data_IF_375362740050
#
_entry.id   IF_375362740050
#
_cell.length_a   1.000
_cell.length_b   1.000
_cell.length_c   1.000
_cell.angle_alpha   90.00
_cell.angle_beta   90.00
_cell.angle_gamma   90.00
#
_symmetry.space_group_name_H-M   'P 1'
#
loop_
_entity.id
_entity.type
_entity.pdbx_description
1 polymer ?
#
# COMPACT_ATOMS: atom_id res chain seq x y z
N UNK A 1 27.95 -1.33 4.79
CA UNK A 1 28.11 -1.39 3.41
C UNK A 1 27.73 -0.11 2.72
N UNK A 2 28.91 0.75 2.45
CA UNK A 2 28.65 1.81 1.78
C UNK A 2 28.36 1.43 0.07
N UNK A 3 27.26 1.98 -0.52
CA UNK A 3 27.07 1.84 -1.74
C UNK A 3 25.80 0.99 -2.57
N UNK A 4 24.66 -0.01 -1.24
CA UNK A 4 23.85 -0.08 -2.96
C UNK A 4 22.65 1.07 -2.82
N UNK A 5 22.43 1.60 -4.19
CA UNK A 5 21.33 2.14 -4.64
C UNK A 5 20.17 1.76 -4.29
N UNK A 6 19.52 2.26 -3.37
CA UNK A 6 18.17 1.56 -2.84
C UNK A 6 16.88 1.90 -3.90
N UNK A 7 17.19 3.04 -4.24
CA UNK A 7 15.72 3.13 -5.47
C UNK A 7 16.33 2.31 -6.49
N UNK A 8 17.74 2.03 -6.84
CA UNK A 8 18.08 1.07 -8.21
C UNK A 8 17.66 -0.56 -7.74
N UNK A 9 17.47 -0.88 -6.50
CA UNK A 9 16.89 -2.11 -5.66
C UNK A 9 15.67 -2.39 -5.88
N UNK A 10 14.88 -1.00 -5.74
CA UNK A 10 13.19 -1.25 -5.96
C UNK A 10 12.84 -1.16 -7.15
N UNK A 11 13.87 -0.89 -8.37
CA UNK A 11 14.00 -0.64 -9.55
C UNK A 11 14.04 -2.19 -10.56
N UNK A 12 14.83 -2.67 -9.60
CA UNK A 12 15.20 -4.80 -9.66
C UNK A 12 14.21 -4.99 -9.61
N UNK A 13 13.51 -4.56 -7.82
CA UNK A 13 12.74 -5.49 -7.47
C UNK A 13 10.84 -5.15 -8.46
N UNK A 14 10.97 -4.14 -9.34
CA UNK A 14 10.04 -3.95 -10.28
C UNK A 14 9.81 -4.77 -11.44
N UNK A 15 11.27 -4.98 -11.70
CA UNK A 15 11.42 -6.01 -13.10
C UNK A 15 11.27 -7.27 -12.51
N UNK A 16 11.40 -7.96 -11.58
CA UNK A 16 11.08 -8.93 -11.18
C UNK A 16 9.56 -9.65 -10.98
N UNK A 17 9.30 -10.82 -12.18
CA UNK A 17 8.43 -11.48 -12.11
C UNK A 17 7.37 -11.74 -10.74
N UNK A 18 6.57 -11.50 -11.00
CA UNK A 18 5.21 -11.42 -9.42
C UNK A 18 3.98 -11.74 -9.86
N UNK A 19 3.12 -12.33 -9.36
CA UNK A 19 1.63 -12.65 -10.02
C UNK A 19 0.77 -11.38 -8.84
N UNK A 20 -0.11 -11.32 -9.18
CA UNK A 20 -1.48 -10.82 -8.81
C UNK A 20 -1.47 -11.40 -7.22
N UNK A 21 -2.29 -10.70 -6.08
CA UNK A 21 -2.00 -11.21 -4.68
C UNK A 21 -3.41 -10.67 -4.77
N UNK A 22 -4.13 -11.25 -3.47
CA UNK A 22 -5.35 -10.90 -2.76
C UNK A 22 -5.88 -11.16 -1.22
N UNK A 23 -6.44 -10.55 -1.01
CA UNK A 23 -6.86 -10.71 0.53
C UNK A 23 -7.62 -12.27 0.68
N UNK A 24 -7.69 -13.35 0.01
CA UNK A 24 -8.03 -14.68 -0.11
C UNK A 24 -6.46 -15.02 -0.50
N UNK A 25 -5.83 -14.99 -0.18
CA UNK A 25 -4.29 -16.25 -0.50
C UNK A 25 -4.23 -16.62 0.59
N UNK A 26 -4.52 -16.38 1.47
CA UNK A 26 -4.25 -17.36 3.15
C UNK A 26 -5.87 -17.94 3.54
N UNK A 27 -6.25 -17.79 2.64
CA UNK A 27 -7.71 -18.17 3.17
C UNK A 27 -8.75 -18.96 1.37
N UNK A 28 -7.91 -20.24 1.52
CA UNK A 28 -8.75 -20.96 -0.29
C UNK A 28 -9.67 -21.32 0.27
N UNK A 29 -10.37 -21.79 1.43
CA UNK A 29 -11.61 -21.93 1.22
C UNK A 29 -12.73 -21.51 1.34
N UNK A 30 -12.82 -19.89 1.62
CA UNK A 30 -13.31 -18.97 1.04
C UNK A 30 -14.05 -18.45 0.45
N UNK A 31 -15.49 -18.91 0.16
CA UNK A 31 -16.00 -18.91 -1.67
C UNK A 31 -16.22 -17.51 -1.48
N UNK A 32 -15.92 -17.02 -2.99
CA UNK A 32 -16.31 -15.82 -3.07
C UNK A 32 -17.85 -15.47 -3.41
N UNK A 33 -18.70 -14.40 -3.46
CA UNK A 33 -20.01 -14.28 -3.79
C UNK A 33 -19.96 -14.78 -5.49
N UNK A 34 -20.96 -15.27 -5.96
CA UNK A 34 -21.08 -14.83 -7.87
C UNK A 34 -21.11 -13.95 -8.34
N UNK A 35 -20.83 -13.30 -9.55
CA UNK A 35 -21.35 -12.31 -9.97
C UNK A 35 -20.37 -10.59 -9.42
N UNK A 36 -19.55 -10.95 -8.26
CA UNK A 36 -19.13 -10.13 -7.64
C UNK A 36 -18.31 -9.09 -9.11
N UNK A 37 -18.83 -7.71 -9.13
CA UNK A 37 -17.87 -6.56 -10.16
C UNK A 37 -16.95 -6.28 -9.30
N UNK A 38 -15.19 -6.24 -9.47
CA UNK A 38 -14.41 -5.67 -9.13
C UNK A 38 -14.63 -4.21 -9.33
N UNK A 39 -14.05 -3.09 -8.18
CA UNK A 39 -14.40 -2.07 -8.69
C UNK A 39 -12.36 -1.65 -8.80
N UNK A 40 -11.75 -0.97 -10.12
CA UNK A 40 -10.89 -0.74 -9.81
C UNK A 40 -10.63 0.53 -8.92
N UNK A 41 -9.16 0.12 -8.37
CA UNK A 41 -8.91 1.50 -7.20
C UNK A 41 -7.19 1.83 -7.99
N UNK A 42 -6.48 2.52 -7.32
CA UNK A 42 -4.88 2.51 -7.06
C UNK A 42 -5.08 3.24 -5.94
N UNK A 43 -3.46 2.50 -5.53
CA UNK A 43 -2.99 3.41 -4.19
C UNK A 43 -1.39 4.00 -4.79
N UNK A 44 -0.75 4.66 -4.02
CA UNK A 44 1.01 5.49 -4.29
C UNK A 44 1.53 4.41 -3.13
N UNK A 45 2.36 3.58 -3.37
CA UNK A 45 3.70 3.73 -2.25
C UNK A 45 4.63 4.09 -2.86
N UNK A 46 4.76 5.49 -1.57
CA UNK A 46 5.44 6.73 -1.86
C UNK A 46 6.52 6.41 -0.88
N UNK A 47 7.90 6.45 -1.48
CA UNK A 47 9.32 6.04 -1.09
C UNK A 47 10.02 7.46 -0.95
N UNK A 48 10.56 7.83 0.21
CA UNK A 48 11.59 9.31 0.83
C UNK A 48 13.04 8.55 0.73
N UNK A 49 13.57 9.19 0.29
CA UNK A 49 15.15 9.24 0.81
C UNK A 49 15.52 10.40 2.02
N UNK A 50 16.34 9.38 3.01
CA UNK A 50 16.56 10.17 4.16
C UNK A 50 17.58 9.87 4.76
N UNK A 51 18.48 10.49 6.13
CA UNK A 51 19.34 10.19 6.30
C UNK A 51 20.00 8.93 7.11
N UNK A 52 18.72 8.16 7.76
CA UNK A 52 18.66 7.17 7.94
C UNK A 52 17.78 6.21 7.12
N UNK A 53 18.30 6.19 5.79
CA UNK A 53 17.95 5.29 4.47
C UNK A 53 16.23 5.51 3.71
N UNK A 54 15.74 4.87 3.08
CA UNK A 54 14.53 5.24 2.66
C UNK A 54 13.40 4.59 3.77
N UNK A 55 12.21 5.63 3.15
CA UNK A 55 10.81 5.19 4.45
C UNK A 55 9.54 5.81 3.44
N UNK A 56 8.85 4.64 3.88
CA UNK A 56 7.80 4.79 3.21
C UNK A 56 6.41 5.56 3.85
N UNK A 57 5.28 6.57 3.21
CA UNK A 57 4.49 6.92 3.54
C UNK A 57 3.39 6.01 3.94
N UNK A 58 2.76 6.38 5.09
CA UNK A 58 1.64 5.61 5.65
C UNK A 58 0.57 6.67 5.98
N UNK A 59 -0.86 5.96 5.78
CA UNK A 59 -2.11 7.10 6.54
C UNK A 59 -2.67 6.21 7.49
N UNK A 60 -3.38 6.88 8.37
CA UNK A 60 -4.28 6.55 9.07
C UNK A 60 -5.31 6.56 8.72
N UNK A 61 -6.33 6.37 8.82
CA UNK A 61 -7.67 6.40 7.86
C UNK A 61 -8.28 7.29 8.81
N UNK A 62 -9.28 8.40 8.78
CA UNK A 62 -10.34 8.97 9.66
C UNK A 62 -11.19 7.67 10.01
N UNK A 63 -11.11 8.00 11.82
CA UNK A 63 -12.20 7.17 12.52
C UNK A 63 -13.82 7.36 11.83
N UNK A 64 -13.87 8.28 11.42
CA UNK A 64 -15.07 8.80 10.87
C UNK A 64 -15.69 8.26 9.95
N UNK A 65 -14.93 7.94 9.01
CA UNK A 65 -15.50 7.21 7.68
C UNK A 65 -16.08 6.29 7.72
N UNK A 66 -17.14 6.12 6.83
CA UNK A 66 -18.23 4.96 6.63
C UNK A 66 -17.33 3.45 6.51
N UNK A 67 -16.15 3.53 6.12
CA UNK A 67 -15.21 2.06 5.72
C UNK A 67 -13.90 2.01 5.95
N UNK A 68 -13.84 1.24 6.69
CA UNK A 68 -12.14 1.05 7.28
C UNK A 68 -11.59 2.31 8.03
N UNK A 69 -12.37 2.66 9.12
CA UNK A 69 -12.01 3.99 10.06
C UNK A 69 -11.02 3.14 10.82
N UNK A 70 -9.74 3.87 11.22
CA UNK A 70 -8.63 4.44 11.39
C UNK A 70 -7.55 2.97 11.28
N UNK A 71 -8.08 2.54 10.01
CA UNK A 71 -6.81 1.66 9.31
C UNK A 71 -5.78 2.10 8.53
N UNK A 72 -4.28 1.35 8.85
CA UNK A 72 -3.91 1.87 8.05
C UNK A 72 -3.40 1.86 6.64
N UNK A 73 -3.18 2.48 5.88
CA UNK A 73 -2.95 2.49 4.07
C UNK A 73 -1.83 3.12 3.68
N UNK A 74 -1.80 2.88 2.46
CA UNK A 74 -1.31 3.66 1.47
C UNK A 74 -2.03 4.83 0.97
N UNK A 75 -1.95 5.93 0.88
CA UNK A 75 -2.47 6.82 -0.03
C UNK A 75 -3.21 6.88 -1.33
N UNK A 76 -4.63 6.53 -1.69
CA UNK A 76 -5.14 6.34 -2.86
C UNK A 76 -6.56 6.14 -2.67
N UNK A 77 -6.58 5.91 -3.54
CA UNK A 77 -8.72 5.88 -4.07
C UNK A 77 -9.27 4.77 -4.81
N UNK A 78 -10.14 5.27 -5.29
CA UNK A 78 -11.56 5.04 -6.65
C UNK A 78 -10.27 5.72 -7.63
N UNK A 79 -10.31 4.75 -8.98
CA UNK A 79 -10.09 5.06 -10.14
C UNK A 79 -11.49 6.01 -10.31
N UNK A 80 -11.58 6.90 -11.11
CA UNK A 80 -12.56 8.12 -11.34
C UNK A 80 -12.58 8.33 -13.16
N UNK A 81 -13.58 8.69 -13.89
CA UNK A 81 -13.71 8.40 -15.12
C UNK A 81 -13.17 9.12 -15.66
N UNK A 82 -12.47 10.24 -15.28
CA UNK A 82 -11.64 11.16 -16.13
C UNK A 82 -9.97 11.01 -15.27
N UNK A 83 -9.65 10.02 -14.91
CA UNK A 83 -8.49 9.86 -14.62
C UNK A 83 -7.65 8.55 -15.52
N UNK A 84 -6.44 9.29 -16.17
CA UNK A 84 -5.52 8.29 -17.81
C UNK A 84 -5.05 7.58 -16.50
N UNK A 85 -5.99 6.45 -16.36
CA UNK A 85 -5.34 4.81 -15.69
C UNK A 85 -4.65 5.05 -14.22
N UNK A 86 -4.09 4.04 -13.48
CA UNK A 86 -4.02 4.03 -12.40
C UNK A 86 -3.04 4.77 -11.97
N UNK A 87 -2.22 5.10 -12.31
CA UNK A 87 -1.23 6.28 -12.43
C UNK A 87 -1.42 7.27 -11.51
N UNK A 88 -2.39 7.95 -12.74
CA UNK A 88 -2.92 9.42 -12.39
C UNK A 88 -3.62 9.14 -10.78
N UNK A 89 -4.56 8.12 -10.94
CA UNK A 89 -5.39 8.09 -9.73
C UNK A 89 -4.63 8.11 -9.02
N UNK A 90 -3.79 7.24 -8.38
CA UNK A 90 -2.87 7.11 -7.41
C UNK A 90 -1.96 8.59 -6.97
N UNK A 91 -1.76 9.39 -8.04
CA UNK A 91 -1.38 10.26 -7.64
C UNK A 91 -2.51 11.50 -7.42
N UNK A 92 -3.28 11.69 -7.98
CA UNK A 92 -4.00 12.67 -7.76
C UNK A 92 -4.86 12.46 -6.41
N UNK A 93 -5.55 11.09 -5.37
CA UNK A 93 -5.56 10.93 -4.65
C UNK A 93 -4.63 11.12 -2.93
N UNK A 94 -3.31 10.86 -3.90
CA UNK A 94 -2.30 11.18 -2.91
C UNK A 94 -2.38 12.80 -2.60
N UNK A 95 -2.66 13.72 -3.69
CA UNK A 95 -2.47 15.08 -3.76
C UNK A 95 -3.49 15.17 -2.72
N UNK A 96 -4.69 14.87 -3.05
CA UNK A 96 -6.32 15.21 -2.30
C UNK A 96 -6.17 14.59 -0.78
N UNK A 97 -5.60 13.61 -0.25
CA UNK A 97 -5.46 12.77 1.17
C UNK A 97 -4.39 13.24 1.97
N UNK A 98 -2.88 13.71 1.17
CA UNK A 98 -1.85 14.00 2.17
C UNK A 98 -1.62 15.07 1.44
N UNK A 99 -1.86 16.12 0.50
CA UNK A 99 -1.11 17.02 -0.13
C UNK A 99 0.23 16.72 -1.17
N UNK A 100 0.43 15.32 -1.35
CA UNK A 100 1.64 15.48 -2.17
C UNK A 100 1.36 16.05 -3.71
N UNK A 101 2.79 16.70 -4.19
CA UNK A 101 2.41 17.13 -5.35
C UNK A 101 2.55 15.90 -6.81
N UNK A 102 1.97 15.71 -7.87
CA UNK A 102 2.34 14.51 -8.54
C UNK A 102 3.76 15.01 -9.10
N UNK A 103 4.21 16.29 -9.55
CA UNK A 103 5.02 16.70 -9.53
C UNK A 103 6.51 16.48 -8.82
N UNK A 104 6.38 16.10 -7.67
CA UNK A 104 7.15 15.78 -6.58
C UNK A 104 7.36 13.94 -6.93
N UNK A 105 6.84 13.26 -7.49
CA UNK A 105 6.72 12.01 -7.40
C UNK A 105 7.45 11.17 -8.95
N UNK A 106 8.42 10.66 -8.84
CA UNK A 106 9.01 10.15 -9.99
C UNK A 106 8.30 8.56 -9.89
N UNK A 107 7.44 8.09 -10.73
CA UNK A 107 6.91 6.81 -10.86
C UNK A 107 7.72 6.01 -11.03
N UNK A 108 8.42 5.11 -10.28
CA UNK A 108 9.28 3.77 -10.60
C UNK A 108 8.40 2.58 -11.33
N UNK A 109 7.30 2.50 -11.44
CA UNK A 109 6.44 1.46 -11.73
C UNK A 109 5.27 1.23 -11.37
N UNK A 110 4.74 -0.03 -11.73
CA UNK A 110 3.36 -0.82 -10.63
C UNK A 110 4.13 -2.11 -10.42
N UNK A 111 3.39 -2.24 -9.10
CA UNK A 111 2.88 -3.79 -8.91
C UNK A 111 1.86 -4.60 -9.59
N UNK A 112 1.72 -5.99 -9.71
CA UNK A 112 0.81 -6.72 -10.22
C UNK A 112 -0.29 -6.07 -8.89
N UNK A 113 -1.84 -6.16 -9.47
CA UNK A 113 -3.31 -6.19 -8.88
C UNK A 113 -2.92 -6.63 -8.02
N UNK A 114 -3.71 -5.94 -6.48
CA UNK A 114 -4.05 -6.75 -5.42
C UNK A 114 -5.44 -6.66 -5.22
N UNK A 115 -6.29 -7.90 -5.12
CA UNK A 115 -7.91 -7.93 -5.45
C UNK A 115 -7.94 -7.97 -3.28
N UNK A 116 -9.15 -7.06 -3.40
CA UNK A 116 -9.07 -6.66 -1.98
C UNK A 116 -10.23 -7.26 -1.45
N UNK A 117 -11.32 -8.09 -0.18
CA UNK A 117 -12.69 -8.55 0.18
C UNK A 117 -13.46 -7.41 -0.11
N UNK A 118 -13.12 -6.31 -0.01
CA UNK A 118 -14.57 -5.15 -0.16
C UNK A 118 -14.08 -4.50 -1.93
N UNK A 119 -14.48 -5.32 -2.31
CA UNK A 119 -14.45 -5.50 -3.87
C UNK A 119 -13.65 -4.42 -5.33
N UNK A 120 -12.44 -4.45 -4.67
CA UNK A 120 -11.71 -3.14 -5.68
C UNK A 120 -10.53 -4.38 -5.94
N UNK A 121 -9.84 -3.77 -7.48
CA UNK A 121 -8.70 -4.69 -7.67
C UNK A 121 -7.49 -2.86 -7.72
N UNK A 122 -7.21 -2.74 -6.66
CA UNK A 122 -5.85 -2.06 -6.27
C UNK A 122 -4.76 -2.16 -7.32
N UNK A 123 -4.26 -1.28 -7.82
CA UNK A 123 -2.88 -1.25 -8.65
C UNK A 123 -1.93 -0.11 -7.58
N UNK A 124 -1.34 -0.97 -7.09
CA UNK A 124 0.07 -0.30 -6.24
C UNK A 124 0.98 0.26 -7.51
N UNK A 125 1.17 1.85 -7.24
CA UNK A 125 1.88 2.56 -7.92
C UNK A 125 3.32 2.83 -7.04
N UNK A 126 4.35 2.19 -7.26
CA UNK A 126 5.54 2.73 -6.81
C UNK A 126 6.04 4.03 -6.83
N UNK A 127 5.98 5.34 -6.21
CA UNK A 127 6.74 6.60 -6.58
C UNK A 127 7.82 6.86 -5.68
N UNK A 128 8.90 7.32 -6.28
CA UNK A 128 9.91 8.05 -5.39
C UNK A 128 9.54 9.59 -5.18
N UNK A 129 9.56 10.07 -4.06
CA UNK A 129 9.32 11.61 -3.70
C UNK A 129 10.32 11.85 -3.62
N UNK A 130 10.99 13.04 -4.65
CA UNK A 130 12.47 13.65 -5.01
C UNK A 130 12.66 14.46 -3.84
N UNK A 131 11.76 15.26 -3.25
CA UNK A 131 12.47 16.67 -2.42
C UNK A 131 11.73 16.01 -1.07
N UNK A 132 12.14 16.97 -0.27
CA UNK A 132 11.69 17.38 1.35
C UNK A 132 10.25 17.63 0.98
N UNK A 133 9.07 16.66 1.21
CA UNK A 133 7.58 16.39 1.99
C UNK A 133 7.33 16.66 3.18
N UNK A 134 6.38 17.92 3.39
CA UNK A 134 5.66 17.75 4.72
C UNK A 134 4.35 17.98 4.34
N UNK A 135 4.09 16.72 4.60
CA UNK A 135 1.83 16.18 4.87
C UNK A 135 1.10 16.90 5.11
N UNK A 136 0.45 17.39 4.85
CA UNK A 136 -0.95 18.11 4.85
C UNK A 136 -2.01 17.34 5.03
N UNK A 137 -2.69 16.26 5.65
CA UNK A 137 -3.42 15.46 6.01
C UNK A 137 -5.20 16.14 5.15
N UNK A 138 -6.21 15.81 4.60
CA UNK A 138 -7.50 16.06 4.52
C UNK A 138 -8.27 15.86 5.66
N UNK A 139 -9.00 16.49 6.78
CA UNK A 139 -9.14 16.22 8.30
C UNK A 139 -10.57 15.37 8.11
N UNK A 140 -11.50 15.11 6.89
CA UNK A 140 -12.60 14.29 6.91
C UNK A 140 -11.83 13.00 6.66
N UNK A 141 -10.54 12.64 5.89
CA UNK A 141 -10.39 11.33 5.50
C UNK A 141 -9.26 11.22 6.05
N UNK A 142 -8.38 11.93 6.30
CA UNK A 142 -6.64 11.06 6.85
C UNK A 142 -6.47 11.94 8.26
N UNK A 143 -6.68 10.88 9.58
CA UNK A 143 -6.36 11.28 10.89
C UNK A 143 -4.62 11.73 11.47
N UNK A 144 -4.05 10.80 10.55
CA UNK A 144 -2.84 11.06 10.79
C UNK A 144 -1.95 10.67 9.23
N UNK A 145 -0.56 11.69 9.20
CA UNK A 145 0.48 10.86 8.38
C UNK A 145 1.55 10.37 8.79
N UNK A 146 1.97 9.38 8.46
CA UNK A 146 3.80 9.36 8.98
C UNK A 146 4.34 8.20 8.08
N UNK A 147 5.74 7.93 8.19
CA UNK A 147 6.89 7.58 7.81
C UNK A 147 6.88 6.15 8.50
N UNK A 148 6.68 4.98 7.95
CA UNK A 148 7.73 3.73 8.26
C UNK A 148 9.08 3.43 7.71
N UNK A 149 10.27 3.17 8.58
CA UNK A 149 11.49 3.25 7.70
C UNK A 149 11.10 1.81 6.71
N UNK A 150 11.88 2.14 5.66
CA UNK A 150 11.90 1.09 4.55
C UNK A 150 11.74 -0.18 4.78
N UNK A 151 13.37 -0.46 5.53
CA UNK A 151 13.43 -1.72 5.97
C UNK A 151 13.16 -2.55 7.35
N UNK A 152 12.00 -1.74 7.42
CA UNK A 152 11.50 -2.37 8.60
C UNK A 152 10.42 -3.53 8.19
N UNK A 153 9.52 -2.58 6.94
CA UNK A 153 8.17 -2.89 6.38
C UNK A 153 8.76 -3.84 5.08
N UNK A 154 9.78 -4.07 4.94
CA UNK A 154 10.27 -5.02 3.88
C UNK A 154 11.03 -5.73 4.24
N UNK A 155 11.46 -5.94 5.90
CA UNK A 155 11.89 -7.51 5.76
C UNK A 155 11.01 -8.76 5.78
N UNK A 156 10.24 -9.99 5.31
CA UNK A 156 9.80 -11.33 5.18
C UNK A 156 9.52 -11.46 6.57
N UNK A 157 10.90 -11.67 7.10
CA UNK A 157 10.45 -11.94 8.40
C UNK A 157 9.84 -11.29 9.81
N UNK A 158 9.72 -9.95 9.52
CA UNK A 158 8.53 -9.36 10.00
C UNK A 158 7.00 -9.55 10.00
N UNK A 159 6.94 -9.99 8.77
CA UNK A 159 5.42 -10.26 8.55
C UNK A 159 4.98 -11.39 9.18
N UNK A 160 3.83 -11.10 9.97
CA UNK A 160 3.00 -12.57 11.00
C UNK A 160 1.22 -12.52 10.14
N UNK A 161 1.20 -13.79 10.07
CA UNK A 161 -0.23 -13.99 10.23
C UNK A 161 -1.18 -13.99 11.11
N UNK A 162 -1.89 -13.42 11.30
CA UNK A 162 -2.71 -13.31 12.25
C UNK A 162 -4.39 -13.94 11.87
N UNK A 163 -4.83 -14.24 12.44
CA UNK A 163 -6.72 -14.65 12.44
C UNK A 163 -7.77 -13.77 13.26
N UNK A 164 -8.66 -13.68 12.74
CA UNK A 164 -9.80 -13.19 13.13
C UNK A 164 -11.36 -14.56 12.62
N UNK A 165 -12.30 -14.49 13.50
CA UNK A 165 -13.39 -15.28 12.94
C UNK A 165 -13.83 -13.96 12.52
N UNK A 166 -14.75 -13.71 11.20
CA UNK A 166 -15.65 -13.02 10.27
C UNK A 166 -16.51 -14.35 9.49
N UNK A 167 -17.71 -13.88 9.71
CA UNK A 167 -18.94 -14.30 8.73
C UNK A 167 -19.10 -15.80 9.03
N UNK A 168 -18.93 -16.18 10.18
CA UNK A 168 -18.89 -17.66 10.85
C UNK A 168 -17.84 -18.49 10.54
N UNK A 169 -16.37 -18.00 10.09
CA UNK A 169 -15.56 -18.84 9.61
C UNK A 169 -14.15 -17.75 9.77
N UNK A 170 -13.08 -18.70 10.58
CA UNK A 170 -11.90 -18.17 10.39
C UNK A 170 -10.96 -17.70 9.38
N UNK A 171 -10.72 -16.40 9.29
CA UNK A 171 -10.04 -15.78 8.51
C UNK A 171 -8.66 -15.31 8.55
N UNK A 172 -7.64 -15.67 8.50
CA UNK A 172 -5.87 -15.26 7.94
C UNK A 172 -5.82 -14.12 7.62
N UNK A 173 -5.11 -13.71 7.95
CA UNK A 173 -4.44 -12.32 7.16
C UNK A 173 -2.98 -11.61 7.66
N UNK A 174 -2.32 -11.02 6.49
CA UNK A 174 -0.88 -10.44 6.91
C UNK A 174 -1.15 -9.44 7.50
N UNK A 175 -0.08 -9.08 8.76
CA UNK A 175 0.15 -8.33 9.43
C UNK A 175 1.75 -7.65 8.83
N UNK A 176 2.53 -6.15 9.78
CA UNK A 176 3.80 -6.13 9.71
C UNK A 176 3.50 -5.23 11.00
N UNK A 177 4.13 -5.43 11.72
CA UNK A 177 4.43 -4.34 13.62
C UNK A 177 5.06 -3.49 13.02
N UNK A 178 4.97 -2.23 12.80
CA UNK A 178 5.58 -0.92 13.42
C UNK A 178 4.97 -0.01 14.30
N UNK A 179 5.50 0.31 15.05
CA UNK A 179 4.99 1.27 16.22
C UNK A 179 4.08 1.02 17.07
N UNK A 180 3.18 2.25 17.39
CA UNK A 180 1.54 1.76 17.57
C UNK A 180 0.57 1.34 16.19
N UNK A 181 1.14 0.73 15.14
CA UNK A 181 0.09 0.99 14.25
C UNK A 181 0.22 -0.42 13.56
N UNK A 182 -1.10 -0.71 13.70
CA UNK A 182 -1.39 -1.89 13.33
C UNK A 182 -2.17 -1.57 11.40
N UNK A 183 -0.50 -2.67 10.92
CA UNK A 183 -0.56 -2.34 9.60
C UNK A 183 -1.03 -3.93 9.22
N UNK A 184 -2.05 -4.05 8.37
CA UNK A 184 -2.68 -5.45 7.85
C UNK A 184 -3.86 -5.75 6.80
N UNK A 185 -3.90 -6.68 6.36
CA UNK A 185 -4.87 -6.60 5.49
C UNK A 185 -3.94 -6.41 4.20
N UNK A 186 -5.07 -5.60 2.94
CA UNK A 186 -4.28 -5.40 1.55
C UNK A 186 -3.07 -4.32 1.88
N UNK A 187 -2.97 -3.39 2.63
CA UNK A 187 -1.39 -2.79 3.13
C UNK A 187 -0.46 -3.87 3.33
N UNK A 188 -0.58 -4.42 4.38
CA UNK A 188 0.50 -5.62 4.60
C UNK A 188 0.44 -6.31 3.67
N UNK A 189 -0.25 -7.05 2.27
CA UNK A 189 -0.19 -7.69 1.60
C UNK A 189 0.73 -7.34 0.37
N UNK A 190 0.39 -6.33 0.16
CA UNK A 190 1.48 -5.24 -0.71
C UNK A 190 2.63 -5.15 -0.51
N UNK A 191 2.76 -4.92 0.63
CA UNK A 191 3.95 -4.42 1.37
C UNK A 191 4.93 -5.98 1.85
N UNK A 192 4.05 -6.79 1.47
CA UNK A 192 4.99 -8.70 1.50
C UNK A 192 5.05 -9.00 0.12
N UNK A 193 4.64 -8.25 -0.59
CA UNK A 193 4.54 -8.56 -1.82
C UNK A 193 5.77 -8.00 -2.83
N UNK A 194 6.67 -6.38 -2.26
CA UNK A 194 7.21 -5.70 -2.45
C UNK A 194 9.03 -6.25 -1.90
N UNK A 195 8.60 -6.64 -0.63
CA UNK A 195 9.56 -7.45 0.37
C UNK A 195 9.95 -8.61 -0.60
N UNK A 196 8.71 -9.60 -0.59
CA UNK A 196 9.21 -10.77 -1.42
C UNK A 196 10.27 -10.74 -2.68
N UNK A 197 9.99 -9.64 -3.24
CA UNK A 197 10.56 -9.18 -4.65
C UNK A 197 11.82 -8.48 -4.81
N UNK A 198 11.97 -7.77 -3.46
CA UNK A 198 13.13 -6.77 -2.63
C UNK A 198 13.86 -7.86 -2.45
N UNK A 199 13.98 -9.24 -1.54
CA UNK A 199 14.73 -9.95 -1.17
C UNK A 199 15.29 -10.99 -2.01
N UNK A 200 14.91 -11.19 -3.11
CA UNK A 200 15.47 -12.42 -4.07
C UNK A 200 16.68 -11.49 -4.94
#
# INVERSE_FOLDING_TARGET
>A
MPGRDPLGTLRGALSRPGGETSDHDLNPDFIMPEGRVLRPAAVLVPILSGPAGLRVILTKRSSRLAHHPGQIAFPGGKLDACDDGPIAAALRESHEEIGLPPDLVEVLGTLPPHETVTGFTVTPVLGHVRDCFDPRPEAGEVDEVFNAPFAQVMDPARFVIQSRFWHGQRRYYYTVPYGPYYIWGATARILRALADRVAR
#
